data_IF_856046569054
#
_entry.id   IF_856046569054
#
_cell.length_a   1.000
_cell.length_b   1.000
_cell.length_c   1.000
_cell.angle_alpha   90.00
_cell.angle_beta   90.00
_cell.angle_gamma   90.00
#
_symmetry.space_group_name_H-M   'P 1'
#
loop_
_entity.id
_entity.type
_entity.pdbx_description
1 polymer ?
#
# COMPACT_ATOMS: atom_id res chain seq x y z
N UNK A 1 -19.06 31.90 11.63
CA UNK A 1 -19.16 31.37 10.62
C UNK A 1 -18.06 30.42 10.56
N UNK A 2 -17.09 30.51 10.27
CA UNK A 2 -16.09 29.36 9.96
C UNK A 2 -16.02 28.70 10.86
N UNK A 3 -16.85 28.52 12.08
CA UNK A 3 -17.09 27.48 13.16
C UNK A 3 -17.47 26.17 12.38
N UNK A 4 -18.57 26.48 11.40
CA UNK A 4 -19.11 25.34 10.33
C UNK A 4 -18.27 24.77 9.87
N UNK A 5 -17.17 25.12 8.97
CA UNK A 5 -15.89 24.50 8.45
C UNK A 5 -15.02 23.62 9.19
N UNK A 6 -15.21 23.54 10.45
CA UNK A 6 -14.85 22.51 11.25
C UNK A 6 -15.16 21.42 11.58
N UNK A 7 -16.74 21.67 11.39
CA UNK A 7 -17.33 20.00 11.47
C UNK A 7 -17.18 18.77 10.73
N UNK A 8 -16.72 19.69 9.32
CA UNK A 8 -16.49 18.52 8.31
C UNK A 8 -15.01 17.79 8.42
N UNK A 9 -13.85 18.79 9.69
CA UNK A 9 -13.08 18.53 9.39
C UNK A 9 -12.78 17.28 10.60
N UNK A 10 -13.72 17.18 11.45
CA UNK A 10 -14.31 16.38 12.22
C UNK A 10 -15.06 14.98 12.16
N UNK A 11 -15.80 15.02 10.49
CA UNK A 11 -16.26 14.08 9.70
C UNK A 11 -14.81 13.25 9.18
N UNK A 12 -13.54 14.15 8.95
CA UNK A 12 -12.92 13.30 8.16
C UNK A 12 -11.45 12.48 9.62
N UNK A 13 -11.81 12.60 10.75
CA UNK A 13 -11.00 12.03 11.36
C UNK A 13 -11.41 10.32 11.50
N UNK A 14 -11.48 10.03 10.22
CA UNK A 14 -11.30 8.54 9.85
C UNK A 14 -10.39 8.23 10.73
N UNK A 15 -10.58 7.54 11.48
CA UNK A 15 -9.90 6.60 12.78
C UNK A 15 -9.52 5.28 11.67
N UNK A 16 -8.25 5.66 12.43
CA UNK A 16 -7.53 4.99 12.14
C UNK A 16 -7.44 3.28 12.57
N UNK A 17 -7.67 2.22 11.74
CA UNK A 17 -8.19 0.86 12.23
C UNK A 17 -6.91 0.79 13.79
N UNK A 18 -7.75 0.17 14.65
CA UNK A 18 -7.33 -0.50 15.68
C UNK A 18 -6.27 -1.54 15.56
N UNK A 19 -5.64 -1.84 16.36
CA UNK A 19 -4.56 -2.76 16.13
C UNK A 19 -5.03 -4.75 16.18
N UNK A 20 -6.19 -4.51 16.42
CA UNK A 20 -7.04 -5.71 16.65
C UNK A 20 -7.89 -5.84 14.63
N UNK A 21 -8.26 -4.84 14.35
CA UNK A 21 -8.72 -4.56 12.96
C UNK A 21 -7.52 -4.83 11.90
N UNK A 22 -6.37 -4.13 12.23
CA UNK A 22 -5.33 -3.80 11.43
C UNK A 22 -4.29 -5.36 11.52
N UNK A 23 -4.84 -6.18 12.95
CA UNK A 23 -4.11 -7.93 12.75
C UNK A 23 -4.72 -8.54 12.07
N UNK A 24 -6.30 -8.62 11.91
CA UNK A 24 -7.04 -9.53 11.02
C UNK A 24 -7.03 -9.26 9.06
N UNK A 25 -6.56 -7.53 9.40
CA UNK A 25 -6.80 -7.40 7.81
C UNK A 25 -5.36 -7.90 7.24
N UNK A 26 -4.18 -8.21 8.39
CA UNK A 26 -2.59 -8.48 7.52
C UNK A 26 -2.86 -10.26 8.11
N UNK A 27 -3.51 -10.41 8.84
CA UNK A 27 -3.50 -12.32 9.08
C UNK A 27 -3.71 -13.24 7.96
N UNK A 28 -2.80 -13.76 7.83
CA UNK A 28 -2.60 -15.44 6.43
C UNK A 28 -4.00 -15.70 6.74
N UNK A 29 -4.66 -16.22 7.83
CA UNK A 29 -5.44 -16.89 8.28
C UNK A 29 -7.00 -16.07 7.80
N UNK A 30 -7.22 -16.15 6.87
CA UNK A 30 -8.42 -16.09 6.12
C UNK A 30 -9.79 -17.08 6.20
N UNK A 31 -11.20 -16.97 6.54
CA UNK A 31 -11.45 -17.92 6.45
C UNK A 31 -12.51 -18.44 5.03
N UNK A 32 -11.73 -17.65 4.52
CA UNK A 32 -12.26 -18.12 2.84
C UNK A 32 -11.32 -17.80 2.07
N UNK A 33 -10.68 -18.71 1.20
CA UNK A 33 -9.25 -18.72 -0.21
C UNK A 33 -9.69 -17.22 -0.72
N UNK A 34 -9.25 -16.33 -0.91
CA UNK A 34 -9.48 -15.31 -1.73
C UNK A 34 -8.76 -15.01 -2.97
N UNK A 35 -9.82 -14.60 -3.50
CA UNK A 35 -9.04 -14.20 -5.72
C UNK A 35 -7.98 -13.77 -5.41
N UNK A 36 -7.23 -13.82 -6.59
CA UNK A 36 -5.74 -13.33 -6.92
C UNK A 36 -5.89 -11.85 -6.83
N UNK A 37 -6.38 -10.65 -7.27
CA UNK A 37 -6.59 -9.34 -7.51
C UNK A 37 -6.84 -9.31 -5.87
N UNK A 38 -7.47 -9.83 -4.96
CA UNK A 38 -7.21 -9.64 -3.06
C UNK A 38 -6.09 -9.71 -2.53
N UNK A 39 -5.29 -10.57 -2.97
CA UNK A 39 -4.41 -11.89 -2.70
C UNK A 39 -3.16 -10.13 -3.22
N UNK A 40 -3.45 -9.92 -4.51
CA UNK A 40 -2.36 -9.48 -4.64
C UNK A 40 -2.61 -7.58 -3.62
N UNK A 41 -3.77 -7.15 -3.73
CA UNK A 41 -3.65 -5.80 -2.77
C UNK A 41 -3.79 -6.10 -1.60
N UNK A 42 -3.71 -6.99 -1.14
CA UNK A 42 -3.45 -7.36 0.82
C UNK A 42 -1.91 -7.23 1.19
N UNK A 43 -1.13 -8.08 -0.27
CA UNK A 43 0.18 -7.51 -0.17
C UNK A 43 0.90 -6.60 -0.03
N UNK A 44 0.51 -5.62 -0.85
CA UNK A 44 0.39 -3.62 -1.24
C UNK A 44 -0.10 -3.64 0.64
N UNK A 45 -0.83 -3.28 0.84
CA UNK A 45 -1.44 -3.23 1.87
C UNK A 45 -0.05 -3.43 3.13
N UNK A 46 0.02 -4.54 2.94
CA UNK A 46 0.81 -5.51 3.94
C UNK A 46 1.97 -4.79 3.62
N UNK A 47 2.66 -4.55 2.71
CA UNK A 47 3.74 -4.45 2.71
C UNK A 47 4.12 -2.39 2.92
N UNK A 48 3.46 -1.63 2.61
CA UNK A 48 3.08 -0.84 2.66
C UNK A 48 3.14 -0.81 4.34
N UNK A 49 2.27 -1.24 5.33
CA UNK A 49 2.75 -1.30 6.55
C UNK A 49 3.81 -1.66 6.86
N UNK A 50 4.11 -2.63 6.38
CA UNK A 50 5.87 -3.07 6.96
C UNK A 50 7.11 -2.55 6.38
N UNK A 51 7.04 -1.52 5.59
CA UNK A 51 7.66 -0.81 4.99
C UNK A 51 7.88 0.83 5.65
N UNK A 52 7.57 1.06 6.85
CA UNK A 52 6.89 2.18 8.01
C UNK A 52 6.34 2.90 6.86
N UNK A 53 4.57 2.43 6.63
CA UNK A 53 3.73 3.51 6.53
C UNK A 53 4.31 3.55 4.97
N UNK A 54 5.00 3.01 4.53
CA UNK A 54 5.59 3.68 2.70
C UNK A 54 3.69 3.97 1.66
N UNK A 55 3.64 5.39 1.44
CA UNK A 55 2.92 5.47 0.46
C UNK A 55 2.31 4.83 -0.47
N UNK A 56 1.18 4.14 -1.31
CA UNK A 56 1.16 3.53 -2.23
C UNK A 56 1.74 3.93 -3.97
N UNK A 57 1.69 5.34 -3.55
CA UNK A 57 2.36 5.94 -4.56
C UNK A 57 4.07 5.45 -4.81
N UNK A 58 4.43 5.61 -3.28
CA UNK A 58 6.47 5.19 -3.30
C UNK A 58 6.45 4.09 -3.92
N UNK A 59 5.33 2.83 -3.61
CA UNK A 59 5.23 1.44 -3.17
C UNK A 59 5.27 1.14 -4.62
N UNK A 60 4.19 1.42 -5.37
CA UNK A 60 4.06 1.62 -7.46
C UNK A 60 5.22 1.80 -8.33
N UNK A 61 6.12 2.73 -7.44
CA UNK A 61 7.40 3.42 -8.35
C UNK A 61 8.91 2.64 -7.77
N UNK A 62 8.40 1.94 -6.85
CA UNK A 62 9.78 1.14 -6.87
C UNK A 62 10.27 0.58 -7.75
N UNK A 63 11.93 0.63 -7.73
CA UNK A 63 12.66 0.03 -8.98
C UNK A 63 13.13 -1.03 -8.49
N UNK A 64 13.77 -2.07 -9.10
CA UNK A 64 14.60 -3.12 -9.08
C UNK A 64 15.89 -2.76 -8.45
N UNK A 65 16.57 -1.43 -9.10
CA UNK A 65 17.66 -0.83 -8.91
C UNK A 65 17.84 -0.28 -7.15
N UNK A 66 16.51 -0.05 -6.34
CA UNK A 66 16.41 0.59 -5.38
C UNK A 66 16.52 -0.49 -4.46
N UNK A 67 16.53 -1.44 -4.70
CA UNK A 67 16.61 -2.86 -3.57
C UNK A 67 18.64 -3.84 -3.82
N UNK A 68 18.90 -3.07 -2.34
CA UNK A 68 20.34 -3.78 -2.56
C UNK A 68 20.48 -4.68 -1.15
N UNK A 69 20.65 -6.17 -1.48
CA UNK A 69 20.13 -6.90 0.42
C UNK A 69 19.18 -6.30 0.50
N UNK A 70 18.89 -6.13 2.29
CA UNK A 70 17.85 -6.11 2.75
C UNK A 70 17.49 -4.67 3.00
N UNK A 71 17.75 -3.78 2.53
CA UNK A 71 17.59 -2.28 2.12
C UNK A 71 16.95 -1.86 0.74
N UNK A 72 15.88 -1.01 1.15
CA UNK A 72 15.66 -0.08 0.02
C UNK A 72 15.95 0.86 -0.13
N UNK A 73 16.33 1.59 -0.69
CA UNK A 73 16.97 3.40 -1.07
C UNK A 73 16.04 3.84 -2.15
N UNK A 74 15.14 4.96 -2.43
CA UNK A 74 14.35 5.78 -2.51
C UNK A 74 14.01 7.13 -2.59
N UNK A 75 13.63 7.68 -3.71
CA UNK A 75 12.65 8.96 -3.69
C UNK A 75 11.57 8.87 -3.29
N UNK A 76 11.46 9.73 -2.39
CA UNK A 76 9.91 10.38 -1.93
C UNK A 76 9.16 10.87 -3.18
N UNK A 77 7.85 10.38 -3.18
CA UNK A 77 7.72 10.67 -4.93
C UNK A 77 7.00 12.43 -4.24
N UNK A 78 6.16 12.62 -3.08
CA UNK A 78 5.87 13.80 -3.04
C UNK A 78 6.54 15.06 -2.85
N UNK A 79 8.36 14.29 -2.12
CA UNK A 79 9.16 15.60 -1.63
C UNK A 79 10.25 15.33 -2.43
N UNK A 80 10.21 14.27 -3.47
CA UNK A 80 11.63 13.66 -3.57
C UNK A 80 12.89 13.78 -2.68
N UNK A 81 12.73 13.45 -1.04
CA UNK A 81 13.32 13.10 -0.23
C UNK A 81 14.06 11.79 -0.65
N UNK A 82 15.12 11.51 -0.09
CA UNK A 82 16.19 10.54 -0.43
C UNK A 82 15.74 9.84 0.91
N UNK A 83 15.04 8.05 1.16
CA UNK A 83 14.94 7.66 1.74
C UNK A 83 15.11 5.99 1.96
N UNK A 84 16.02 5.76 3.20
CA UNK A 84 16.13 4.39 3.14
C UNK A 84 15.38 3.49 4.36
N UNK A 85 15.04 2.38 3.82
CA UNK A 85 14.15 1.67 4.74
C UNK A 85 14.68 0.39 4.59
N UNK A 86 15.03 -0.78 5.92
CA UNK A 86 15.65 -1.62 6.64
C UNK A 86 14.63 -2.45 6.10
N UNK A 87 14.49 -3.68 5.22
CA UNK A 87 13.30 -4.89 4.81
C UNK A 87 13.17 -5.59 5.88
N UNK A 88 12.08 -5.98 7.16
CA UNK A 88 11.93 -7.29 7.74
C UNK A 88 11.86 -8.49 6.62
N UNK A 89 11.72 -9.59 7.45
CA UNK A 89 11.83 -10.51 6.66
C UNK A 89 10.78 -11.16 6.20
N UNK A 90 9.43 -10.54 6.81
CA UNK A 90 8.38 -10.79 6.27
C UNK A 90 7.97 -10.02 4.96
N UNK A 91 8.31 -8.50 5.22
CA UNK A 91 8.46 -7.66 3.56
C UNK A 91 8.79 -8.28 2.80
N UNK A 92 10.61 -8.98 3.12
CA UNK A 92 11.22 -9.49 2.12
C UNK A 92 10.77 -10.62 1.04
N UNK A 93 10.41 -11.22 2.11
CA UNK A 93 9.25 -12.58 1.85
C UNK A 93 8.14 -12.24 0.54
N UNK A 94 7.14 -11.62 0.81
CA UNK A 94 6.18 -10.87 -0.26
C UNK A 94 6.86 -10.01 -1.14
N UNK A 95 8.22 -9.51 -1.14
CA UNK A 95 8.69 -9.06 -2.16
C UNK A 95 9.07 -9.96 -3.19
N UNK A 96 9.73 -11.21 -2.54
CA UNK A 96 10.24 -12.20 -3.36
C UNK A 96 8.73 -12.85 -4.03
N UNK A 97 7.95 -12.68 -3.47
CA UNK A 97 6.48 -13.85 -3.78
C UNK A 97 5.98 -12.94 -4.90
N UNK A 98 6.19 -11.70 -4.83
CA UNK A 98 5.15 -10.62 -5.75
C UNK A 98 6.22 -10.23 -6.72
N UNK A 99 7.33 -10.05 -6.71
CA UNK A 99 8.51 -9.28 -7.62
C UNK A 99 7.69 -9.03 -9.13
N UNK A 100 8.44 -8.22 -9.50
CA UNK A 100 7.56 -8.34 -10.78
C UNK A 100 8.98 -8.86 -11.96
N UNK A 101 7.90 -10.12 -12.60
CA UNK A 101 9.15 -10.80 -13.41
C UNK A 101 10.01 -10.52 -14.74
N UNK A 102 8.98 -9.45 -15.16
CA UNK A 102 9.55 -8.91 -16.57
C UNK A 102 10.65 -8.18 -16.52
N UNK A 103 11.44 -8.08 -17.24
CA UNK A 103 12.56 -8.01 -17.29
C UNK A 103 13.10 -7.17 -17.93
N UNK A 104 12.01 -6.36 -18.67
CA UNK A 104 11.69 -5.44 -19.43
C UNK A 104 11.48 -4.20 -19.12
N UNK A 105 10.75 -4.26 -17.51
CA UNK A 105 10.09 -3.37 -16.64
C UNK A 105 11.34 -2.80 -15.41
N UNK A 106 11.53 -1.82 -15.09
CA UNK A 106 12.21 -1.12 -13.99
C UNK A 106 12.02 -1.27 -12.85
N UNK A 107 10.20 -1.43 -12.54
CA UNK A 107 9.72 -1.58 -11.30
C UNK A 107 9.76 -2.70 -10.84
N UNK A 108 10.03 -2.47 -9.42
CA UNK A 108 9.89 -4.24 -8.10
C UNK A 108 8.73 -4.92 -8.54
N UNK A 109 7.79 -4.12 -8.39
CA UNK A 109 6.46 -4.93 -8.23
C UNK A 109 5.66 -4.95 -9.46
N UNK A 110 4.63 -5.63 -10.07
CA UNK A 110 3.82 -5.55 -11.09
C UNK A 110 2.86 -4.41 -10.52
N UNK A 111 2.73 -3.42 -10.36
CA UNK A 111 1.75 -2.22 -9.89
C UNK A 111 1.57 -2.04 -11.24
N UNK A 112 2.51 -1.06 -12.17
CA UNK A 112 2.97 -0.37 -12.99
C UNK A 112 3.26 -1.17 -13.97
N UNK A 113 3.09 -1.74 -15.34
CA UNK A 113 3.73 -1.46 -16.28
C UNK A 113 5.04 -1.17 -16.74
N UNK A 114 5.83 0.14 -16.72
CA UNK A 114 7.20 0.90 -17.03
C UNK A 114 7.48 0.99 -18.47
N UNK A 115 6.36 0.62 -19.35
CA UNK A 115 6.59 1.00 -20.77
C UNK A 115 5.46 2.38 -21.04
N UNK A 116 5.21 3.05 -20.36
CA UNK A 116 4.34 3.85 -20.76
C UNK A 116 4.93 5.52 -20.46
N UNK A 117 4.07 6.46 -21.18
CA UNK A 117 4.69 7.28 -21.02
C UNK A 117 3.80 8.27 -19.84
N UNK A 118 4.55 9.42 -19.40
CA UNK A 118 4.09 10.32 -18.28
C UNK A 118 2.51 10.20 -17.83
N UNK A 119 2.05 10.29 -18.97
CA UNK A 119 0.76 11.03 -18.96
C UNK A 119 -0.39 9.70 -18.61
N UNK A 120 0.13 8.37 -19.26
CA UNK A 120 -0.11 7.23 -19.17
C UNK A 120 -0.29 6.04 -18.26
N UNK A 121 1.16 6.57 -17.80
CA UNK A 121 1.62 6.03 -16.82
C UNK A 121 0.80 6.59 -15.35
N UNK A 122 0.24 7.77 -15.18
CA UNK A 122 -0.59 8.07 -14.37
C UNK A 122 -1.40 8.12 -14.38
N UNK A 123 -2.24 7.65 -15.22
CA UNK A 123 -3.38 6.85 -15.63
C UNK A 123 -3.59 5.76 -15.18
N UNK A 124 -2.53 5.02 -15.18
CA UNK A 124 -2.54 3.83 -14.93
C UNK A 124 -2.19 3.38 -12.96
N UNK A 125 -1.36 4.36 -12.64
CA UNK A 125 -1.36 4.66 -11.47
C UNK A 125 -2.44 4.57 -10.77
N UNK A 126 -3.45 5.62 -11.09
CA UNK A 126 -5.06 5.90 -10.98
C UNK A 126 -5.93 4.66 -10.94
N UNK A 127 -5.75 4.00 -11.67
CA UNK A 127 -6.73 2.56 -12.13
C UNK A 127 -6.22 1.58 -11.04
N UNK A 128 -4.64 1.34 -10.58
CA UNK A 128 -4.03 0.86 -9.79
C UNK A 128 -4.56 0.81 -8.06
N UNK A 129 -4.70 2.24 -8.15
CA UNK A 129 -4.84 3.05 -6.68
C UNK A 129 -6.68 2.97 -6.72
N UNK A 130 -7.15 2.79 -7.57
CA UNK A 130 -8.52 2.65 -7.17
C UNK A 130 -9.29 1.10 -6.74
N UNK A 131 -8.36 -0.03 -7.91
CA UNK A 131 -8.44 -1.39 -7.78
C UNK A 131 -7.82 -1.26 -6.24
N UNK A 132 -6.78 -0.99 -5.54
CA UNK A 132 -6.71 -1.33 -4.54
C UNK A 132 -7.86 -0.88 -3.05
N UNK A 133 -7.93 0.23 -3.47
CA UNK A 133 -9.41 0.81 -2.87
C UNK A 133 -10.34 -0.27 -2.67
N UNK A 134 -10.67 -0.40 -3.96
CA UNK A 134 -12.09 -1.39 -3.72
C UNK A 134 -11.53 -2.61 -2.79
N UNK A 135 -10.44 -3.15 -3.54
CA UNK A 135 -10.44 -4.58 -3.06
C UNK A 135 -10.52 -4.49 -1.38
N UNK A 136 -9.79 -3.84 -0.80
CA UNK A 136 -9.15 -3.64 0.32
C UNK A 136 -10.54 -3.09 1.36
N UNK A 137 -11.87 -2.68 0.05
CA UNK A 137 -12.90 -2.35 0.92
C UNK A 137 -13.72 -4.26 1.41
N UNK A 138 -13.63 -4.69 0.06
CA UNK A 138 -14.24 -6.16 0.18
C UNK A 138 -13.29 -7.15 1.64
N UNK A 139 -11.71 -6.95 1.39
CA UNK A 139 -11.09 -7.73 2.27
C UNK A 139 -11.70 -6.94 4.04
N UNK A 140 -11.88 -5.89 4.29
CA UNK A 140 -12.59 -5.80 5.00
C UNK A 140 -14.15 -5.85 5.45
N UNK A 141 -14.84 -6.24 4.72
CA UNK A 141 -16.04 -7.02 4.95
C UNK A 141 -15.72 -8.34 4.67
N UNK A 142 -14.92 -9.53 4.21
CA UNK A 142 -14.26 -10.47 4.83
C UNK A 142 -13.91 -10.81 6.51
N UNK A 143 -12.88 -9.56 6.35
CA UNK A 143 -12.58 -9.57 7.73
C UNK A 143 -13.39 -9.37 9.09
N UNK A 144 -15.12 -8.63 8.89
CA UNK A 144 -15.51 -8.33 9.27
C UNK A 144 -15.43 -7.25 10.19
N UNK A 145 -14.35 -6.18 9.42
CA UNK A 145 -14.52 -4.70 9.81
C UNK A 145 -15.26 -3.54 8.90
N UNK A 146 -15.90 -3.11 10.10
CA UNK A 146 -16.94 -2.16 10.12
C UNK A 146 -16.49 -1.11 9.39
N UNK A 147 -15.32 -0.77 9.19
CA UNK A 147 -14.47 0.77 9.06
C UNK A 147 -14.47 0.86 7.60
N UNK A 148 -14.59 1.67 6.61
CA UNK A 148 -13.98 1.79 5.32
C UNK A 148 -12.14 2.16 5.31
N UNK A 149 -11.71 0.74 4.55
CA UNK A 149 -10.56 1.06 4.81
C UNK A 149 -10.01 1.27 3.25
N UNK A 150 -9.18 1.75 3.18
CA UNK A 150 -8.17 2.54 2.04
C UNK A 150 -6.73 2.50 2.95
N UNK A 151 -6.16 2.36 1.20
CA UNK A 151 -4.15 2.46 1.60
C UNK A 151 -4.14 3.67 2.29
N UNK A 152 -4.85 4.63 2.64
CA UNK A 152 -4.65 5.54 3.70
C UNK A 152 -4.61 5.52 5.00
N UNK A 153 -4.85 3.97 5.24
CA UNK A 153 -4.80 2.98 6.72
C UNK A 153 -3.23 2.83 6.96
N UNK A 154 -2.39 2.20 6.35
CA UNK A 154 -1.18 1.69 6.46
C UNK A 154 -0.31 2.89 6.87
N UNK A 155 -0.45 3.85 6.20
CA UNK A 155 0.14 5.15 6.76
C UNK A 155 -0.02 6.19 8.07
N UNK A 156 -1.04 5.88 8.50
CA UNK A 156 -1.85 6.39 10.01
C UNK A 156 -1.42 5.39 11.11
N UNK A 157 -1.45 3.90 11.15
CA UNK A 157 -0.99 3.12 11.59
C UNK A 157 0.55 2.99 12.43
N UNK A 158 1.53 3.03 11.69
CA UNK A 158 3.04 3.45 11.60
C UNK A 158 3.33 4.74 12.24
N UNK A 159 2.80 6.07 12.26
CA UNK A 159 2.67 6.88 12.54
C UNK A 159 2.33 7.01 14.77
N UNK A 160 1.50 5.89 14.52
CA UNK A 160 1.22 6.19 16.28
C UNK A 160 2.14 4.88 16.94
N UNK A 161 3.44 4.55 16.38
CA UNK A 161 4.48 3.77 16.60
C UNK A 161 5.77 4.38 17.30
#
# INVERSE_FOLDING_TARGET
LFRHVYTGVKANTKRALDAKDMSKLLSASLPRPLPQSMKESRAWITLMFLLRGMPFVDLAHLRKTDLQDSVISYRRHKTGALLTVEIPPAAMNLIKRYQNTDSASPYLLPILSGNRKSEEEYAEYQHALRKLNYDLKQLAVYCGIKLNVSSYVAKHHTISI
#
